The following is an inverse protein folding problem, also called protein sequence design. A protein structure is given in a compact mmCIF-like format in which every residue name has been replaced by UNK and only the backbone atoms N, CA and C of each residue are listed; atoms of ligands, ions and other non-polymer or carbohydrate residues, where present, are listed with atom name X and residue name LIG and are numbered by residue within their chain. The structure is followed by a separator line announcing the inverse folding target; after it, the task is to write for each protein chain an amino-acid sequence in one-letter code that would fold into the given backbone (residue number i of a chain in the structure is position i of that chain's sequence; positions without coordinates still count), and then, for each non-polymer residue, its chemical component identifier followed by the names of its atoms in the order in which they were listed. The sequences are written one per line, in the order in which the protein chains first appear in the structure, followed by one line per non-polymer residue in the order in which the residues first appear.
data_IF_425613188756
#
_entry.id   IF_425613188756
#
_cell.length_a   1.000
_cell.length_b   1.000
_cell.length_c   1.000
_cell.angle_alpha   90.00
_cell.angle_beta   90.00
_cell.angle_gamma   90.00
#
_symmetry.space_group_name_H-M   'P 1'
#
loop_
_entity.id
_entity.type
_entity.pdbx_description
1 polymer ?
#
# COMPACT_ATOMS: atom_id res chain seq x y z
N UNK A 1 54.46 13.62 -54.45
CA UNK A 1 55.05 14.34 -53.38
C UNK A 1 54.29 15.03 -52.63
N UNK A 2 54.08 14.69 -51.85
CA UNK A 2 54.23 14.25 -50.57
C UNK A 2 52.92 14.23 -49.59
N UNK A 3 52.43 12.41 -49.13
CA UNK A 3 51.56 12.23 -48.42
C UNK A 3 52.64 12.59 -46.63
N UNK A 4 51.75 13.28 -45.95
CA UNK A 4 51.71 13.77 -44.62
C UNK A 4 51.15 13.06 -43.94
N UNK A 5 51.76 11.42 -43.75
CA UNK A 5 51.13 11.24 -42.49
C UNK A 5 51.54 11.73 -41.44
N UNK A 6 50.34 12.10 -40.23
CA UNK A 6 50.45 12.55 -38.95
C UNK A 6 49.90 11.17 -38.36
N UNK A 7 50.64 10.26 -38.04
CA UNK A 7 50.55 9.40 -37.09
C UNK A 7 50.97 10.53 -35.51
N UNK A 8 49.61 11.03 -34.88
CA UNK A 8 49.63 10.75 -33.30
C UNK A 8 48.80 9.70 -32.62
N UNK A 9 49.81 8.73 -31.88
CA UNK A 9 49.40 7.79 -31.09
C UNK A 9 49.33 8.51 -29.85
N UNK A 10 47.85 8.51 -29.20
CA UNK A 10 47.55 8.95 -27.57
C UNK A 10 48.04 8.16 -26.96
N UNK A 11 49.19 9.10 -25.95
CA UNK A 11 50.03 7.72 -24.85
C UNK A 11 48.50 7.41 -24.16
N UNK A 12 48.74 6.32 -23.56
CA UNK A 12 47.97 5.21 -22.71
C UNK A 12 47.66 5.39 -21.36
N UNK A 13 47.98 6.48 -20.79
CA UNK A 13 47.69 7.21 -19.65
C UNK A 13 46.22 8.13 -19.25
N UNK A 14 45.34 8.20 -19.76
CA UNK A 14 44.38 8.70 -20.10
C UNK A 14 42.72 7.89 -19.38
N UNK A 15 43.09 6.86 -19.51
CA UNK A 15 41.78 6.22 -19.57
C UNK A 15 40.51 6.31 -18.60
N UNK A 16 41.10 6.99 -17.83
CA UNK A 16 39.56 7.70 -16.78
C UNK A 16 38.92 8.57 -17.73
N UNK A 17 39.33 9.23 -18.17
CA UNK A 17 38.20 11.04 -19.14
C UNK A 17 37.48 9.94 -19.55
N UNK A 18 36.06 10.36 -20.09
CA UNK A 18 34.85 10.05 -20.72
C UNK A 18 35.53 10.58 -22.23
N UNK A 19 36.19 9.63 -22.70
CA UNK A 19 36.16 9.95 -24.64
C UNK A 19 34.47 9.71 -24.50
N UNK A 20 34.04 10.64 -25.79
CA UNK A 20 33.53 10.90 -26.26
C UNK A 20 33.78 9.87 -27.83
N UNK A 21 32.53 9.06 -28.34
CA UNK A 21 32.57 8.47 -29.60
C UNK A 21 32.02 10.10 -30.50
N UNK A 22 32.59 10.48 -30.76
CA UNK A 22 32.00 11.73 -32.07
C UNK A 22 31.45 10.76 -33.22
N UNK A 23 31.02 9.27 -33.16
CA UNK A 23 30.66 8.91 -34.72
C UNK A 23 29.05 8.53 -33.93
N UNK A 24 28.92 8.18 -32.40
CA UNK A 24 27.84 7.81 -31.90
C UNK A 24 26.91 9.06 -31.37
N UNK A 25 27.54 10.54 -31.22
CA UNK A 25 27.27 11.69 -30.68
C UNK A 25 26.63 12.65 -32.07
N UNK A 26 27.47 12.29 -33.47
CA UNK A 26 27.12 12.44 -34.63
C UNK A 26 25.41 11.90 -34.80
N UNK A 27 25.50 10.69 -34.69
CA UNK A 27 23.85 9.88 -34.83
C UNK A 27 22.89 10.28 -34.19
N UNK A 28 23.55 10.20 -32.81
CA UNK A 28 22.67 11.04 -31.89
C UNK A 28 21.87 12.17 -32.37
N UNK A 29 22.90 13.06 -32.84
CA UNK A 29 22.22 14.11 -32.97
C UNK A 29 21.46 14.93 -34.45
N UNK A 30 21.98 13.27 -35.20
CA UNK A 30 20.73 13.37 -36.33
C UNK A 30 19.32 12.70 -36.36
N UNK A 31 19.20 11.72 -35.24
CA UNK A 31 18.07 11.27 -34.75
C UNK A 31 17.75 12.48 -34.35
N UNK A 32 18.41 13.13 -33.41
CA UNK A 32 17.33 14.02 -32.79
C UNK A 32 16.94 15.13 -33.86
N UNK A 33 17.44 15.63 -34.50
CA UNK A 33 17.27 16.46 -35.76
C UNK A 33 16.26 15.96 -36.95
N UNK A 34 15.71 14.79 -37.05
CA UNK A 34 14.99 13.95 -37.92
C UNK A 34 13.88 13.91 -37.08
N UNK A 35 14.33 13.68 -35.55
CA UNK A 35 12.48 13.47 -34.86
C UNK A 35 12.54 15.15 -34.59
N UNK A 36 13.18 16.12 -34.32
CA UNK A 36 12.54 17.31 -34.34
C UNK A 36 11.68 18.02 -35.69
N UNK A 37 12.60 17.79 -37.02
CA UNK A 37 12.06 18.17 -38.28
C UNK A 37 10.44 17.51 -38.39
N UNK A 38 10.11 16.63 -37.85
CA UNK A 38 9.23 15.49 -38.18
C UNK A 38 8.12 16.31 -37.10
N UNK A 39 8.37 16.31 -36.24
CA UNK A 39 7.72 17.25 -35.21
C UNK A 39 7.50 19.06 -35.64
N UNK A 40 8.46 19.43 -36.18
CA UNK A 40 7.99 20.83 -37.11
C UNK A 40 6.86 20.50 -37.93
N UNK A 41 7.52 19.50 -38.92
CA UNK A 41 6.21 19.26 -39.51
C UNK A 41 5.15 19.45 -39.44
N UNK A 42 4.70 18.03 -38.26
CA UNK A 42 3.23 18.44 -37.65
C UNK A 42 3.09 19.43 -36.94
N UNK A 43 4.35 20.02 -36.24
CA UNK A 43 3.33 21.62 -36.42
C UNK A 43 2.99 22.66 -36.87
N UNK A 44 3.94 22.90 -37.87
CA UNK A 44 3.43 23.29 -39.39
C UNK A 44 1.94 23.35 -39.37
N UNK A 45 1.58 21.87 -39.34
CA UNK A 45 0.28 20.98 -40.28
C UNK A 45 -1.00 21.49 -39.34
N UNK A 46 -0.47 21.34 -37.93
CA UNK A 46 -1.61 21.86 -36.83
C UNK A 46 -1.78 23.60 -36.82
N UNK A 47 -0.77 24.54 -36.77
CA UNK A 47 -0.89 25.53 -36.80
C UNK A 47 -1.76 25.86 -38.10
N UNK A 48 -1.66 25.34 -39.61
CA UNK A 48 -2.23 25.61 -40.51
C UNK A 48 -3.82 25.30 -40.34
N UNK A 49 -4.21 24.06 -39.36
CA UNK A 49 -5.32 23.69 -39.72
C UNK A 49 -6.13 24.73 -38.15
N UNK A 50 -5.18 25.83 -37.89
CA UNK A 50 -5.67 26.68 -36.48
C UNK A 50 -5.64 25.72 -35.49
N UNK A 51 -4.94 24.47 -34.94
CA UNK A 51 -4.91 23.82 -33.93
C UNK A 51 -3.55 24.06 -33.41
N UNK A 52 -3.39 24.05 -32.04
CA UNK A 52 -2.55 24.18 -31.20
C UNK A 52 -1.79 22.34 -30.98
N UNK A 53 -0.50 22.26 -31.70
CA UNK A 53 0.19 20.83 -31.82
C UNK A 53 0.37 20.70 -29.94
N UNK A 54 -0.29 19.32 -30.17
CA UNK A 54 0.14 18.24 -28.73
C UNK A 54 0.68 17.34 -29.27
N UNK A 55 1.84 17.04 -28.40
CA UNK A 55 2.31 15.57 -28.84
C UNK A 55 1.17 14.44 -28.83
N UNK A 56 1.69 13.54 -29.85
CA UNK A 56 0.79 12.09 -29.77
C UNK A 56 0.73 11.50 -28.69
N UNK A 57 -0.01 11.25 -27.58
CA UNK A 57 -0.29 10.69 -26.55
C UNK A 57 0.27 8.79 -27.00
N UNK A 58 1.05 8.00 -26.31
CA UNK A 58 1.21 7.18 -26.66
C UNK A 58 -0.34 5.79 -26.64
N UNK A 59 -0.03 4.87 -28.07
CA UNK A 59 -1.73 4.00 -27.99
C UNK A 59 -2.02 3.20 -26.55
N UNK A 60 -1.20 2.95 -25.66
CA UNK A 60 -1.34 2.46 -24.70
C UNK A 60 -1.84 3.52 -23.35
N UNK A 61 -2.60 5.11 -23.47
CA UNK A 61 -2.54 5.72 -23.05
C UNK A 61 -4.06 5.27 -22.06
N UNK A 62 -3.68 5.32 -20.83
CA UNK A 62 -4.77 5.29 -19.46
C UNK A 62 -5.71 6.49 -19.92
N UNK A 63 -6.84 6.60 -19.38
CA UNK A 63 -7.82 7.72 -19.35
C UNK A 63 -7.44 8.46 -17.85
N UNK A 64 -7.46 9.45 -17.54
CA UNK A 64 -7.25 10.33 -16.48
C UNK A 64 -8.29 9.71 -15.11
N UNK A 65 -7.95 9.33 -14.47
CA UNK A 65 -7.86 9.13 -13.24
C UNK A 65 -8.33 10.08 -12.10
N UNK A 66 -9.38 10.40 -11.17
CA UNK A 66 -9.17 11.02 -9.83
C UNK A 66 -7.71 10.01 -8.85
N UNK A 67 -7.15 11.24 -8.75
CA UNK A 67 -5.78 11.05 -7.46
C UNK A 67 -6.30 10.00 -6.37
N UNK A 68 -5.67 9.12 -6.38
CA UNK A 68 -5.53 8.27 -4.79
C UNK A 68 -5.05 8.84 -3.56
N UNK A 69 -3.90 9.28 -3.79
CA UNK A 69 -3.13 9.87 -2.77
C UNK A 69 -3.13 11.24 -2.81
N UNK A 70 -3.18 11.75 -1.40
CA UNK A 70 -3.28 12.88 -0.98
C UNK A 70 -1.33 13.48 -1.40
N UNK A 71 -1.74 14.21 -2.05
CA UNK A 71 -0.46 15.76 -2.41
C UNK A 71 0.60 15.97 -0.48
N UNK A 72 1.53 15.63 -0.54
CA UNK A 72 2.20 15.57 0.69
C UNK A 72 2.84 17.01 0.10
N UNK A 73 2.06 18.31 1.17
CA UNK A 73 2.88 19.64 1.37
C UNK A 73 3.90 19.86 2.47
N UNK A 74 4.09 19.15 3.09
CA UNK A 74 4.49 19.14 4.47
C UNK A 74 5.66 18.53 4.66
N UNK A 75 6.44 17.49 3.86
CA UNK A 75 7.80 16.89 3.93
C UNK A 75 9.02 17.97 3.87
N UNK A 76 8.72 19.37 3.29
CA UNK A 76 9.25 20.56 3.38
C UNK A 76 9.06 21.16 4.28
N UNK A 77 8.38 21.49 5.27
CA UNK A 77 8.04 22.94 6.19
C UNK A 77 9.13 22.54 6.99
N UNK A 78 9.17 24.04 7.51
CA UNK A 78 10.56 24.69 7.85
C UNK A 78 11.97 23.90 8.04
N UNK A 79 12.42 23.07 6.91
CA UNK A 79 13.61 23.21 6.22
C UNK A 79 13.96 23.81 5.40
N UNK A 80 15.31 24.47 5.67
CA UNK A 80 16.27 25.69 4.77
C UNK A 80 16.84 24.57 4.20
N UNK A 81 16.84 24.97 2.49
CA UNK A 81 18.03 24.19 1.78
C UNK A 81 18.89 25.72 0.72
N UNK A 82 20.17 24.80 0.88
CA UNK A 82 20.97 25.55 0.63
C UNK A 82 20.51 25.85 -1.45
N UNK A 83 19.92 26.96 -2.16
CA UNK A 83 19.63 26.61 -3.63
C UNK A 83 21.15 27.09 -4.00
N UNK A 84 21.99 26.36 -5.07
CA UNK A 84 22.69 27.36 -6.01
C UNK A 84 22.43 28.10 -7.22
N UNK A 85 22.80 29.53 -7.05
CA UNK A 85 21.93 30.36 -7.61
C UNK A 85 21.68 30.35 -9.43
N UNK A 86 22.40 29.42 -9.68
CA UNK A 86 22.59 28.73 -11.15
C UNK A 86 21.11 27.59 -10.90
N UNK A 87 20.46 27.25 -9.89
CA UNK A 87 18.92 26.47 -10.34
C UNK A 87 18.49 27.15 -10.10
N UNK A 88 17.61 28.09 -11.58
CA UNK A 88 16.52 28.49 -12.25
C UNK A 88 15.29 27.31 -11.81
N UNK A 89 14.57 28.00 -11.21
CA UNK A 89 13.02 27.48 -11.61
C UNK A 89 12.95 26.90 -12.86
N UNK A 90 12.40 25.27 -12.90
CA UNK A 90 12.33 24.47 -14.19
C UNK A 90 13.51 23.87 -14.56
N UNK A 91 14.83 23.98 -14.03
CA UNK A 91 15.69 22.76 -14.42
C UNK A 91 15.85 21.95 -13.66
N UNK A 92 15.91 20.61 -14.12
CA UNK A 92 16.56 19.22 -14.08
C UNK A 92 16.57 19.30 -12.21
N UNK A 93 15.63 19.39 -11.39
CA UNK A 93 15.41 19.19 -10.05
C UNK A 93 16.48 19.69 -8.86
N UNK A 94 16.93 20.62 -9.71
CA UNK A 94 18.58 21.59 -8.84
C UNK A 94 17.94 22.56 -7.59
N UNK A 95 16.32 22.92 -8.53
CA UNK A 95 16.00 24.72 -7.18
C UNK A 95 15.14 23.58 -5.84
N UNK A 96 14.68 25.01 -4.87
CA UNK A 96 14.21 24.44 -3.96
C UNK A 96 12.52 24.63 -4.58
N UNK A 97 12.09 23.46 -3.92
CA UNK A 97 10.33 23.68 -4.18
C UNK A 97 10.22 21.80 -3.92
N UNK A 98 8.31 21.74 -4.71
CA UNK A 98 8.07 20.93 -5.38
C UNK A 98 8.76 19.73 -6.82
N UNK A 99 9.02 19.02 -6.66
CA UNK A 99 10.01 18.21 -7.95
C UNK A 99 8.97 16.91 -8.53
N UNK A 100 9.03 16.99 -9.72
CA UNK A 100 8.36 16.32 -10.55
C UNK A 100 9.22 15.32 -11.13
N UNK A 101 9.28 13.95 -10.93
CA UNK A 101 10.22 12.80 -11.60
C UNK A 101 9.86 12.81 -13.17
N UNK A 102 8.14 13.47 -13.40
CA UNK A 102 7.69 12.66 -14.69
C UNK A 102 8.59 13.56 -16.00
N UNK A 103 8.42 15.11 -15.33
CA UNK A 103 8.90 16.44 -16.37
C UNK A 103 10.23 16.59 -16.13
N UNK A 104 10.72 16.40 -14.95
CA UNK A 104 12.07 16.97 -14.47
C UNK A 104 12.17 18.80 -14.00
N UNK A 105 10.45 18.87 -13.38
CA UNK A 105 10.77 20.30 -13.12
C UNK A 105 10.15 20.38 -12.05
N UNK A 106 10.98 21.52 -11.32
CA UNK A 106 10.69 22.05 -9.97
C UNK A 106 10.09 23.36 -9.52
N UNK A 107 8.76 23.21 -9.11
CA UNK A 107 7.99 24.11 -8.82
C UNK A 107 7.89 24.55 -7.35
N UNK A 108 7.85 25.98 -7.25
CA UNK A 108 8.13 26.82 -5.70
C UNK A 108 6.71 26.94 -4.93
N UNK A 109 5.88 26.89 -5.92
CA UNK A 109 4.63 26.87 -5.36
C UNK A 109 3.13 26.13 -4.94
N UNK A 110 2.72 25.87 -4.01
CA UNK A 110 1.81 24.64 -4.16
C UNK A 110 0.84 24.85 -5.21
N UNK A 111 0.45 26.11 -5.48
CA UNK A 111 -0.68 25.97 -6.57
C UNK A 111 -0.18 25.80 -7.54
N UNK A 112 1.39 26.25 -8.05
CA UNK A 112 1.66 25.61 -9.56
C UNK A 112 1.83 24.30 -9.40
N UNK A 113 2.58 23.54 -8.65
CA UNK A 113 2.62 22.29 -8.58
C UNK A 113 1.05 21.76 -8.92
N UNK A 114 0.14 21.84 -8.77
CA UNK A 114 -1.10 21.30 -8.44
C UNK A 114 -1.79 21.44 -10.18
N UNK A 115 -1.18 23.00 -10.93
CA UNK A 115 -1.56 23.11 -12.17
C UNK A 115 -0.58 22.09 -12.82
N UNK A 116 0.52 21.85 -12.47
CA UNK A 116 1.28 21.07 -13.13
C UNK A 116 0.93 19.75 -13.21
N UNK A 117 0.48 19.75 -12.32
CA UNK A 117 0.09 17.86 -12.27
C UNK A 117 -1.08 17.72 -12.61
N UNK A 118 -2.03 18.72 -13.15
CA UNK A 118 -3.11 18.49 -14.05
C UNK A 118 -2.86 19.30 -15.54
N UNK A 119 -1.70 19.99 -15.77
CA UNK A 119 -1.26 19.93 -17.08
C UNK A 119 -1.62 19.21 -18.13
N UNK A 120 -1.69 19.13 -19.42
CA UNK A 120 -1.56 18.27 -20.53
C UNK A 120 0.09 17.72 -20.64
N UNK A 121 0.98 18.76 -20.23
CA UNK A 121 2.33 18.84 -20.22
C UNK A 121 2.95 16.97 -19.33
N UNK A 122 2.60 17.19 -18.35
CA UNK A 122 2.57 16.55 -17.27
C UNK A 122 1.31 15.19 -17.65
N UNK A 123 0.54 15.11 -18.13
CA UNK A 123 -0.63 13.91 -18.60
C UNK A 123 0.39 13.53 -19.89
N UNK A 124 0.70 13.72 -21.05
CA UNK A 124 1.26 13.38 -21.93
C UNK A 124 3.03 12.25 -21.28
N UNK A 125 3.34 13.20 -20.56
CA UNK A 125 4.66 12.54 -19.94
C UNK A 125 4.29 11.38 -18.87
N UNK A 126 3.36 11.35 -18.17
CA UNK A 126 2.72 10.21 -17.64
C UNK A 126 2.08 8.97 -18.77
N UNK A 127 1.87 9.25 -19.76
CA UNK A 127 1.16 8.71 -20.29
C UNK A 127 -0.55 8.60 -20.35
N UNK A 128 -0.77 9.49 -20.03
CA UNK A 128 -2.34 9.79 -19.27
C UNK A 128 -3.35 10.97 -20.46
N UNK A 129 -4.25 10.27 -21.19
CA UNK A 129 -5.44 10.94 -21.92
C UNK A 129 -5.92 12.08 -21.44
N UNK A 130 -6.23 13.69 -21.95
CA UNK A 130 -6.62 14.58 -20.94
C UNK A 130 -8.23 14.36 -21.50
N UNK A 131 -8.81 13.38 -22.24
CA UNK A 131 -9.84 13.05 -23.02
C UNK A 131 -11.07 12.43 -21.85
N UNK A 132 -11.89 13.09 -21.51
CA UNK A 132 -12.96 12.86 -20.38
C UNK A 132 -14.19 12.33 -21.62
N UNK A 133 -14.58 10.94 -21.05
CA UNK A 133 -15.97 10.11 -21.62
C UNK A 133 -17.23 11.05 -20.90
N UNK A 134 -18.10 10.79 -21.91
CA UNK A 134 -19.54 11.66 -20.94
C UNK A 134 -19.99 9.98 -20.81
N UNK A 135 -20.57 10.55 -19.04
CA UNK A 135 -21.19 9.32 -18.41
C UNK A 135 -22.47 8.92 -19.01
N UNK A 136 -22.55 7.61 -19.42
CA UNK A 136 -24.02 6.76 -19.27
C UNK A 136 -25.21 7.11 -17.75
N UNK A 137 -26.24 7.00 -18.46
CA UNK A 137 -27.26 6.75 -16.94
C UNK A 137 -27.15 5.85 -16.23
N UNK A 138 -26.57 4.49 -16.65
CA UNK A 138 -26.36 3.12 -16.13
C UNK A 138 -24.85 3.66 -15.04
N UNK A 139 -23.99 4.56 -15.81
CA UNK A 139 -22.91 4.85 -14.69
C UNK A 139 -23.29 5.62 -13.88
N UNK A 140 -24.32 6.41 -13.88
CA UNK A 140 -24.63 7.30 -13.47
C UNK A 140 -25.46 6.64 -11.62
N UNK A 141 -26.31 5.68 -12.37
CA UNK A 141 -27.30 4.38 -10.84
C UNK A 141 -25.97 3.77 -10.16
N UNK A 142 -24.54 3.01 -10.79
CA UNK A 142 -23.74 2.57 -10.45
C UNK A 142 -23.13 3.35 -9.70
N UNK A 143 -22.75 5.01 -9.58
CA UNK A 143 -21.46 5.89 -8.67
C UNK A 143 -22.96 6.40 -7.64
N UNK A 144 -24.44 6.62 -7.39
CA UNK A 144 -25.10 6.83 -6.71
C UNK A 144 -25.45 5.24 -6.07
N UNK A 145 -25.67 4.26 -6.06
CA UNK A 145 -25.52 3.44 -5.59
C UNK A 145 -24.24 2.95 -4.44
N UNK A 146 -22.94 3.36 -5.30
CA UNK A 146 -21.79 3.09 -4.56
C UNK A 146 -21.77 4.19 -3.38
N UNK A 147 -21.94 5.23 -3.98
CA UNK A 147 -22.30 6.87 -2.94
C UNK A 147 -22.87 6.18 -2.05
N UNK A 148 -23.76 5.94 -1.88
CA UNK A 148 -25.00 5.03 -0.95
C UNK A 148 -24.61 3.92 0.05
N UNK A 149 -23.83 3.28 -0.77
CA UNK A 149 -23.30 2.08 0.11
C UNK A 149 -21.65 2.88 1.11
N UNK A 150 -21.27 3.64 0.42
CA UNK A 150 -20.03 4.49 1.31
C UNK A 150 -20.77 5.41 2.56
N UNK A 151 -21.93 5.71 2.26
CA UNK A 151 -22.43 6.68 3.18
C UNK A 151 -23.13 5.37 4.36
N UNK A 152 -23.58 4.40 4.01
CA UNK A 152 -24.01 3.14 5.08
C UNK A 152 -22.83 3.13 5.57
N UNK A 153 -21.70 2.98 5.45
CA UNK A 153 -20.02 1.93 5.77
C UNK A 153 -19.98 3.12 6.58
N UNK A 154 -20.08 4.37 5.99
CA UNK A 154 -19.53 5.27 7.20
C UNK A 154 -20.78 5.87 8.22
N UNK A 155 -22.03 5.24 8.03
CA UNK A 155 -22.57 5.72 9.13
C UNK A 155 -22.99 4.66 10.02
N UNK A 156 -22.45 3.21 9.50
CA UNK A 156 -22.34 2.37 10.50
C UNK A 156 -20.52 2.26 11.41
N UNK A 157 -19.92 2.95 10.43
CA UNK A 157 -18.81 2.98 11.66
C UNK A 157 -18.49 4.15 12.19
N UNK A 158 -19.75 5.51 12.81
CA UNK A 158 -20.14 6.15 13.21
C UNK A 158 -20.96 5.80 14.41
N UNK A 159 -21.69 4.94 14.35
CA UNK A 159 -22.89 4.44 15.09
C UNK A 159 -22.28 2.88 15.41
N UNK A 160 -20.99 2.63 15.83
CA UNK A 160 -20.71 1.37 16.77
C UNK A 160 -21.18 1.90 18.19
N UNK A 161 -23.10 1.18 18.34
CA UNK A 161 -22.97 1.84 20.06
C UNK A 161 -21.99 0.98 20.75
N UNK A 162 -21.57 2.01 21.45
CA UNK A 162 -20.82 1.65 22.78
C UNK A 162 -21.96 0.44 23.40
N UNK A 163 -23.09 1.19 24.02
CA UNK A 163 -24.24 0.43 24.75
C UNK A 163 -24.79 -0.78 24.07
N UNK A 164 -24.90 -1.21 22.95
CA UNK A 164 -25.36 -2.26 22.30
C UNK A 164 -23.78 -3.28 22.86
N UNK A 165 -22.80 -2.82 22.11
CA UNK A 165 -21.62 -3.69 22.66
C UNK A 165 -21.31 -4.31 24.38
N UNK A 166 -21.45 -3.06 24.74
CA UNK A 166 -21.55 -3.28 26.60
C UNK A 166 -22.71 -4.74 26.72
N UNK A 167 -23.90 -4.06 26.09
CA UNK A 167 -25.28 -5.29 26.58
C UNK A 167 -24.53 -6.37 26.07
N UNK A 168 -24.21 -6.67 24.59
CA UNK A 168 -23.51 -7.52 23.98
C UNK A 168 -22.57 -8.82 25.13
N UNK A 169 -21.69 -8.12 25.45
CA UNK A 169 -20.47 -8.83 26.38
C UNK A 169 -20.87 -8.48 27.88
N UNK A 170 -22.24 -8.31 28.38
CA UNK A 170 -22.57 -8.76 29.31
C UNK A 170 -23.37 -9.76 29.33
N UNK A 171 -24.46 -9.97 28.49
CA UNK A 171 -25.01 -10.86 27.85
C UNK A 171 -23.89 -12.22 27.43
N UNK A 172 -23.11 -12.54 27.10
CA UNK A 172 -22.24 -13.65 27.13
C UNK A 172 -21.22 -14.46 28.56
N UNK A 173 -21.19 -13.15 29.29
CA UNK A 173 -20.81 -13.05 30.68
C UNK A 173 -21.63 -13.70 31.81
N UNK A 174 -23.01 -13.15 31.70
CA UNK A 174 -24.27 -13.76 32.07
C UNK A 174 -24.26 -15.32 31.65
N UNK A 175 -24.36 -15.57 30.48
CA UNK A 175 -24.63 -16.79 29.98
C UNK A 175 -23.46 -17.84 30.43
N UNK A 176 -21.82 -17.09 30.67
CA UNK A 176 -20.89 -17.85 31.03
C UNK A 176 -21.05 -18.29 32.15
N UNK A 177 -21.65 -17.33 32.90
CA UNK A 177 -22.11 -17.56 34.46
C UNK A 177 -22.99 -18.20 34.93
N UNK A 178 -23.84 -18.69 34.11
CA UNK A 178 -25.03 -19.65 34.03
C UNK A 178 -24.60 -21.16 33.67
N UNK A 179 -23.77 -21.13 33.00
CA UNK A 179 -23.05 -22.14 32.45
C UNK A 179 -22.06 -22.91 33.41
N UNK A 180 -21.75 -21.95 33.90
CA UNK A 180 -20.37 -22.34 35.28
C UNK A 180 -21.44 -22.35 36.67
N UNK A 181 -22.75 -22.04 36.53
CA UNK A 181 -23.12 -22.55 37.64
C UNK A 181 -24.10 -23.60 37.63
N UNK A 182 -24.23 -24.29 36.31
CA UNK A 182 -25.21 -25.43 35.79
C UNK A 182 -24.07 -26.85 36.39
N UNK A 183 -22.84 -26.67 35.50
CA UNK A 183 -21.49 -27.44 35.51
C UNK A 183 -21.35 -27.41 37.00
N UNK A 184 -21.34 -26.68 38.35
CA UNK A 184 -21.07 -26.58 39.40
C UNK A 184 -22.51 -27.80 40.11
N UNK A 185 -23.41 -27.56 39.63
CA UNK A 185 -24.76 -28.64 40.14
C UNK A 185 -24.72 -29.84 39.43
N UNK A 186 -24.20 -29.64 38.50
CA UNK A 186 -24.19 -30.66 37.81
C UNK A 186 -23.05 -31.79 38.53
N UNK A 187 -21.81 -31.29 38.84
CA UNK A 187 -20.50 -31.74 39.74
C UNK A 187 -21.13 -32.21 41.22
N UNK A 188 -21.86 -31.15 41.67
CA UNK A 188 -22.11 -31.61 43.05
C UNK A 188 -23.19 -32.95 43.18
N UNK A 189 -24.28 -33.23 41.85
CA UNK A 189 -24.98 -34.19 41.81
C UNK A 189 -24.30 -35.55 41.62
N UNK A 190 -23.18 -34.83 40.67
CA UNK A 190 -22.27 -36.52 40.44
C UNK A 190 -21.26 -36.89 41.72
N UNK A 191 -21.02 -36.22 42.50
CA UNK A 191 -20.38 -35.99 44.20
C UNK A 191 -21.18 -36.97 45.00
N UNK A 192 -22.47 -36.28 45.29
CA UNK A 192 -23.79 -37.13 45.52
C UNK A 192 -23.88 -38.38 45.50
N UNK A 193 -24.56 -38.07 44.06
CA UNK A 193 -24.24 -39.90 43.94
C UNK A 193 -23.62 -40.80 44.02
N UNK A 194 -21.90 -40.65 44.14
CA UNK A 194 -20.71 -41.73 44.28
C UNK A 194 -20.72 -41.76 45.98
N UNK A 195 -21.10 -40.52 46.46
CA UNK A 195 -21.26 -40.76 48.09
C UNK A 195 -22.06 -41.80 48.55
N UNK A 196 -23.60 -41.61 48.03
CA UNK A 196 -24.51 -42.88 48.35
C UNK A 196 -24.55 -44.07 47.78
N UNK A 197 -23.83 -43.96 46.60
CA UNK A 197 -23.04 -45.63 46.05
C UNK A 197 -22.49 -45.92 46.75
N UNK A 198 -21.42 -45.16 47.68
CA UNK A 198 -20.53 -46.00 48.90
C UNK A 198 -20.90 -45.99 50.06
N UNK A 199 -22.16 -45.29 50.49
CA UNK A 199 -22.65 -45.78 51.73
C UNK A 199 -23.55 -47.14 51.75
N UNK A 200 -24.85 -47.33 50.03
CA UNK A 200 -25.10 -48.03 50.08
C UNK A 200 -24.07 -49.38 50.17
N UNK A 201 -23.48 -49.86 50.30
CA UNK A 201 -22.66 -51.15 50.97
C UNK A 201 -22.25 -52.27 49.07
N UNK A 202 -21.73 -51.80 48.33
CA UNK A 202 -21.18 -52.43 47.07
C UNK A 202 -20.03 -52.75 47.58
N UNK A 203 -19.34 -53.63 48.37
CA UNK A 203 -17.96 -54.41 48.28
C UNK A 203 -17.39 -55.21 47.63
N UNK A 204 -17.97 -54.99 46.12
CA UNK A 204 -17.53 -55.59 45.13
C UNK A 204 -17.40 -55.00 43.84
N UNK A 205 -16.94 -53.91 43.88
CA UNK A 205 -16.36 -53.19 42.75
C UNK A 205 -15.71 -52.07 43.06
N UNK A 206 -14.47 -52.22 43.71
CA UNK A 206 -13.83 -51.36 44.29
C UNK A 206 -12.40 -51.93 43.45
N UNK A 207 -12.51 -52.75 42.69
CA UNK A 207 -11.13 -52.95 41.80
C UNK A 207 -10.93 -52.66 40.28
N UNK A 208 -12.49 -52.16 39.58
CA UNK A 208 -12.22 -51.87 38.15
C UNK A 208 -13.06 -50.48 38.17
N UNK A 209 -12.79 -49.69 38.93
CA UNK A 209 -13.02 -48.20 38.57
C UNK A 209 -11.56 -47.06 38.39
N UNK A 210 -10.64 -47.89 38.63
CA UNK A 210 -9.06 -46.04 38.23
C UNK A 210 -8.69 -46.23 36.92
N UNK A 211 -9.64 -46.76 35.94
CA UNK A 211 -9.86 -46.19 34.35
C UNK A 211 -11.11 -45.81 33.85
N UNK A 212 -11.28 -45.05 33.94
CA UNK A 212 -12.12 -44.33 33.40
C UNK A 212 -11.12 -42.60 33.22
N UNK A 213 -11.00 -42.53 31.93
CA UNK A 213 -10.30 -41.27 31.51
C UNK A 213 -10.83 -40.30 31.69
N UNK A 214 -9.52 -39.57 32.87
CA UNK A 214 -9.68 -37.96 32.78
C UNK A 214 -9.94 -37.40 31.57
N UNK A 215 -11.32 -36.79 31.57
CA UNK A 215 -11.47 -35.82 30.48
C UNK A 215 -10.28 -34.80 29.75
N UNK A 216 -10.10 -35.55 28.28
CA UNK A 216 -9.06 -34.95 27.62
C UNK A 216 -9.37 -33.43 27.17
N UNK A 217 -9.82 -32.77 27.59
CA UNK A 217 -10.58 -31.32 28.13
C UNK A 217 -9.47 -30.68 29.07
N UNK A 218 -9.66 -31.09 30.20
CA UNK A 218 -9.41 -30.68 31.51
C UNK A 218 -7.55 -31.17 31.05
N UNK A 219 -7.13 -32.35 31.11
CA UNK A 219 -5.47 -32.16 30.36
C UNK A 219 -5.40 -31.05 29.17
N UNK A 220 -5.94 -31.27 28.78
CA UNK A 220 -5.77 -30.14 26.98
C UNK A 220 -5.92 -28.39 27.24
N UNK A 221 -6.27 -28.29 28.81
CA UNK A 221 -7.00 -27.09 29.31
C UNK A 221 -5.92 -26.93 30.62
N UNK A 222 -5.33 -27.55 31.02
CA UNK A 222 -3.96 -27.61 31.74
C UNK A 222 -2.68 -27.48 31.00
N UNK A 223 -2.79 -28.21 29.57
CA UNK A 223 -1.47 -27.69 29.02
C UNK A 223 -1.84 -26.54 28.10
N UNK A 224 -3.03 -25.50 27.58
CA UNK A 224 -3.52 -24.92 27.01
C UNK A 224 -2.85 -23.39 28.52
N UNK A 225 -3.24 -23.95 29.22
CA UNK A 225 -2.76 -23.08 30.92
C UNK A 225 -1.17 -22.79 31.30
N UNK A 226 -0.21 -23.81 30.86
CA UNK A 226 0.67 -23.89 31.26
C UNK A 226 1.16 -24.98 32.31
N UNK A 227 0.34 -25.83 32.71
CA UNK A 227 0.89 -26.72 33.97
C UNK A 227 1.17 -27.65 33.98
N UNK A 228 1.90 -27.88 33.01
CA UNK A 228 2.87 -28.87 32.08
C UNK A 228 4.15 -29.31 32.97
N UNK A 229 4.49 -29.04 34.02
CA UNK A 229 5.89 -28.85 34.61
C UNK A 229 5.52 -28.98 36.13
N UNK A 230 6.22 -30.13 36.64
CA UNK A 230 5.30 -30.37 38.01
C UNK A 230 6.89 -29.60 38.92
N UNK A 231 6.13 -28.88 40.07
CA UNK A 231 7.20 -28.56 41.22
C UNK A 231 7.42 -29.05 41.86
N UNK A 232 8.52 -30.41 41.62
CA UNK A 232 9.68 -30.52 42.47
C UNK A 232 9.28 -31.77 43.65
N UNK A 233 8.98 -32.82 43.07
CA UNK A 233 9.69 -33.96 43.93
C UNK A 233 10.78 -34.42 43.95
N UNK A 234 11.35 -34.59 44.79
CA UNK A 234 13.63 -35.41 45.08
C UNK A 234 13.14 -36.73 45.10
N UNK A 235 13.94 -37.38 44.25
CA UNK A 235 14.65 -37.93 44.03
C UNK A 235 14.74 -39.30 45.03
N UNK A 236 14.56 -40.67 44.19
CA UNK A 236 15.07 -41.56 43.58
C UNK A 236 14.50 -42.30 42.86
N UNK A 237 14.74 -42.87 41.90
CA UNK A 237 16.84 -43.02 41.60
C UNK A 237 18.05 -42.60 40.58
#
# INVERSE_FOLDING_TARGET
MAEKKTSSAPGGDTGFRRQWDREEYAAKAREREAKERAEGKLRAEAKAAGKKYYAPVADDAEMISARRERINFEENLNKSQLVPGSAAVGKRGKGAGFYCEACDLTYKDSLQWVDHLNSKQHLVATGKTAEVERATLEDVLKRLEWLKRQREQREKGEHWDLRKRLEERQRLEEEERIRKREKRKEAKKRKRAVEIKKEEGATAAAEQAEDVEMDDDAAMMARMMGFSGGFGSTKKN
#
